data_IF_843526754023
#
_entry.id   IF_843526754023
#
_cell.length_a   1.000
_cell.length_b   1.000
_cell.length_c   1.000
_cell.angle_alpha   90.00
_cell.angle_beta   90.00
_cell.angle_gamma   90.00
#
_symmetry.space_group_name_H-M   'P 1'
#
loop_
_entity.id
_entity.type
_entity.pdbx_description
1 polymer ?
#
# COMPACT_ATOMS: atom_id res chain seq x y z
N UNK A 1 -16.75 -20.91 23.04
CA UNK A 1 -15.86 -21.37 22.21
C UNK A 1 -16.09 -20.83 20.96
N UNK A 2 -15.26 -19.95 19.89
CA UNK A 2 -15.12 -20.08 18.49
C UNK A 2 -15.99 -18.45 18.40
N UNK A 3 -14.74 -17.50 18.14
CA UNK A 3 -15.26 -16.48 17.36
C UNK A 3 -13.92 -15.88 16.72
N UNK A 4 -13.11 -16.33 16.87
CA UNK A 4 -11.14 -15.43 16.84
C UNK A 4 -11.15 -14.94 15.71
N UNK A 5 -11.18 -15.21 14.44
CA UNK A 5 -11.04 -15.08 13.06
C UNK A 5 -11.60 -13.53 12.92
N UNK A 6 -13.01 -13.14 13.31
CA UNK A 6 -14.06 -12.50 13.19
C UNK A 6 -13.57 -10.58 13.76
N UNK A 7 -12.68 -11.40 15.32
CA UNK A 7 -12.75 -10.67 15.95
C UNK A 7 -11.34 -9.64 15.42
N UNK A 8 -10.32 -10.76 15.37
CA UNK A 8 -9.07 -9.54 14.16
C UNK A 8 -9.79 -8.70 13.34
N UNK A 9 -10.76 -9.16 12.29
CA UNK A 9 -10.93 -8.14 11.08
C UNK A 9 -11.12 -7.36 11.74
N UNK A 10 -12.45 -6.87 12.76
CA UNK A 10 -12.93 -5.77 13.44
C UNK A 10 -11.99 -5.27 14.21
N UNK A 11 -10.61 -5.28 14.62
CA UNK A 11 -9.74 -4.95 15.28
C UNK A 11 -8.79 -4.46 14.29
N UNK A 12 -8.36 -5.03 13.19
CA UNK A 12 -8.07 -4.48 11.69
C UNK A 12 -9.00 -3.32 11.13
N UNK A 13 -10.10 -3.31 11.07
CA UNK A 13 -11.12 -2.27 10.45
C UNK A 13 -11.12 -1.16 11.68
N UNK A 14 -11.11 -1.45 12.72
CA UNK A 14 -11.07 -0.20 13.66
C UNK A 14 -10.24 0.23 13.98
N UNK A 15 -8.78 -0.28 13.99
CA UNK A 15 -7.35 0.21 12.88
C UNK A 15 -7.33 1.30 12.35
N UNK A 16 -7.95 0.63 11.28
CA UNK A 16 -7.81 1.12 9.50
C UNK A 16 -8.75 2.53 10.10
N UNK A 17 -9.85 2.66 10.48
CA UNK A 17 -10.34 3.85 10.91
C UNK A 17 -9.90 4.69 11.83
N UNK A 18 -9.64 4.72 12.39
CA UNK A 18 -8.51 5.50 13.57
C UNK A 18 -7.59 6.33 12.91
N UNK A 19 -7.74 7.59 11.99
CA UNK A 19 -6.57 8.81 11.64
C UNK A 19 -6.06 9.24 12.32
N UNK A 20 -6.28 9.06 14.13
CA UNK A 20 -5.14 9.19 15.05
C UNK A 20 -4.79 8.28 15.79
N UNK A 21 -4.63 7.39 15.24
CA UNK A 21 -4.22 5.53 15.84
C UNK A 21 -2.60 6.12 14.87
N UNK A 22 -1.76 4.55 15.27
CA UNK A 22 -0.43 4.27 14.89
C UNK A 22 -0.77 3.47 13.21
N UNK A 23 0.20 4.42 12.48
CA UNK A 23 0.17 3.70 11.19
C UNK A 23 0.44 2.64 10.50
N UNK A 24 0.97 1.91 11.21
CA UNK A 24 1.29 0.88 11.34
C UNK A 24 1.12 -0.60 12.42
N UNK A 25 0.43 -1.32 11.56
CA UNK A 25 -0.17 -2.50 11.81
C UNK A 25 0.22 -3.92 12.11
N UNK A 26 0.93 -4.10 13.23
CA UNK A 26 1.89 -5.33 13.16
C UNK A 26 1.33 -6.75 13.10
N UNK A 27 0.87 -7.55 12.89
CA UNK A 27 -0.27 -8.87 12.70
C UNK A 27 1.11 -10.19 13.27
N UNK A 28 1.31 -10.25 14.81
CA UNK A 28 2.05 -11.23 15.17
C UNK A 28 1.10 -12.66 15.48
N UNK A 29 1.42 -13.52 15.13
CA UNK A 29 1.08 -15.71 15.27
C UNK A 29 2.06 -16.37 14.26
N UNK A 30 2.01 -18.01 14.89
CA UNK A 30 2.58 -18.77 14.92
C UNK A 30 2.70 -19.14 13.26
N UNK A 31 4.06 -19.29 12.93
CA UNK A 31 3.85 -20.32 11.22
C UNK A 31 2.51 -20.98 11.01
N UNK A 32 1.80 -20.59 9.73
CA UNK A 32 0.77 -21.24 9.24
C UNK A 32 -0.33 -20.62 10.04
N UNK A 33 -0.07 -19.86 10.76
CA UNK A 33 -1.45 -19.14 11.37
C UNK A 33 -2.35 -18.64 10.65
N UNK A 34 -2.38 -18.19 9.33
CA UNK A 34 -2.93 -17.56 8.04
C UNK A 34 -2.74 -16.07 8.31
N UNK A 35 -1.51 -15.76 8.43
CA UNK A 35 -1.16 -14.19 8.78
C UNK A 35 -1.40 -13.42 7.40
N UNK A 36 -0.63 -13.92 6.29
CA UNK A 36 -1.03 -13.73 4.89
C UNK A 36 -2.17 -13.76 4.14
N UNK A 37 -2.90 -14.39 4.66
CA UNK A 37 -4.61 -14.82 4.34
C UNK A 37 -5.14 -13.76 5.06
N UNK A 38 -5.11 -13.08 6.02
CA UNK A 38 -5.76 -11.74 6.66
C UNK A 38 -5.41 -11.00 5.82
N UNK A 39 -4.17 -10.33 5.76
CA UNK A 39 -3.78 -9.57 5.43
C UNK A 39 -4.38 -9.37 3.48
N UNK A 40 -4.38 -10.19 3.06
CA UNK A 40 -5.28 -10.78 1.74
C UNK A 40 -6.50 -10.41 1.78
N UNK A 41 -7.19 -10.91 2.36
CA UNK A 41 -8.67 -10.77 3.15
C UNK A 41 -8.72 -9.36 3.28
N UNK A 42 -7.99 -8.35 4.17
CA UNK A 42 -8.52 -7.25 4.10
C UNK A 42 -8.24 -6.57 3.16
N UNK A 43 -6.99 -6.48 2.13
CA UNK A 43 -7.39 -6.16 1.00
C UNK A 43 -8.69 -5.93 0.05
N UNK A 44 -9.26 -7.44 0.04
CA UNK A 44 -10.57 -7.31 -1.00
C UNK A 44 -11.23 -6.73 -0.08
N UNK A 45 -11.63 -6.92 1.24
CA UNK A 45 -12.61 -5.95 2.19
C UNK A 45 -12.23 -4.65 1.63
N UNK A 46 -11.51 -3.94 2.20
CA UNK A 46 -11.26 -2.10 1.82
C UNK A 46 -11.30 -1.86 0.29
N UNK A 47 -10.79 -2.73 -0.54
CA UNK A 47 -11.34 -2.79 -2.57
C UNK A 47 -12.81 -2.63 -1.88
N UNK A 48 -13.71 -4.00 -1.52
CA UNK A 48 -15.45 -3.95 -1.94
C UNK A 48 -15.60 -2.68 -1.03
N UNK A 49 -15.28 -1.91 0.15
CA UNK A 49 -15.25 -0.96 0.43
C UNK A 49 -15.23 0.55 -0.24
N UNK A 50 -14.16 0.32 -1.15
CA UNK A 50 -13.39 1.81 -2.31
C UNK A 50 -12.69 2.36 -0.86
N UNK A 51 -12.10 2.01 -0.33
CA UNK A 51 -11.42 2.52 0.71
C UNK A 51 -9.50 1.88 0.64
N UNK A 52 -9.81 1.40 -0.71
CA UNK A 52 -8.13 1.01 -0.40
C UNK A 52 -7.09 1.51 -2.02
N UNK A 53 -6.37 2.45 -1.56
CA UNK A 53 -5.79 3.62 -2.56
C UNK A 53 -4.82 2.31 -3.27
N UNK A 54 -3.99 1.71 -3.01
CA UNK A 54 -2.74 0.87 -3.26
C UNK A 54 -2.86 -0.80 -2.85
N UNK A 55 -1.87 -0.86 -2.93
CA UNK A 55 -1.42 -2.24 -2.04
C UNK A 55 -0.74 -3.15 -2.78
N UNK A 56 0.57 -3.28 -2.00
CA UNK A 56 1.87 -4.65 -2.73
C UNK A 56 2.42 -5.39 -1.44
N UNK A 57 2.62 -6.64 -1.70
CA UNK A 57 3.22 -8.26 -1.12
C UNK A 57 4.68 -7.75 -1.20
N UNK A 58 5.27 -7.81 -0.25
CA UNK A 58 6.38 -8.52 -0.52
C UNK A 58 6.88 -10.03 0.30
N UNK A 59 7.36 -10.41 -1.64
CA UNK A 59 7.34 -12.28 -1.14
C UNK A 59 8.92 -12.19 -1.35
N UNK A 60 9.28 -13.61 -0.61
CA UNK A 60 10.48 -13.82 -0.74
C UNK A 60 11.44 -14.09 -2.09
N UNK A 61 10.31 -15.11 -2.86
CA UNK A 61 10.64 -15.80 -3.96
C UNK A 61 10.73 -14.74 -5.24
N UNK A 62 10.15 -13.30 -4.52
CA UNK A 62 9.97 -12.60 -5.94
C UNK A 62 10.91 -11.11 -4.96
N UNK A 63 11.89 -11.35 -4.68
CA UNK A 63 12.52 -10.39 -3.70
C UNK A 63 13.37 -9.51 -4.42
N UNK A 64 13.54 -9.88 -5.96
CA UNK A 64 14.38 -8.89 -7.01
C UNK A 64 13.67 -8.15 -7.90
N UNK A 65 12.05 -8.34 -7.76
CA UNK A 65 10.95 -7.56 -8.47
C UNK A 65 10.47 -6.32 -7.55
N UNK A 66 9.83 -7.55 -6.54
CA UNK A 66 9.17 -6.34 -5.35
C UNK A 66 10.04 -5.74 -4.24
N UNK A 67 10.43 -4.58 -4.80
CA UNK A 67 11.38 -3.97 -4.16
C UNK A 67 11.07 -2.59 -3.65
N UNK A 68 11.56 -1.73 -2.55
CA UNK A 68 10.48 -0.73 -2.46
C UNK A 68 10.38 0.12 -3.36
N UNK A 69 11.31 0.28 -4.40
CA UNK A 69 11.21 0.62 -5.64
C UNK A 69 10.09 0.70 -6.46
N UNK A 70 9.79 -0.36 -6.54
CA UNK A 70 8.63 -1.51 -7.14
C UNK A 70 7.30 -1.10 -6.10
N UNK A 71 7.16 -1.01 -5.10
CA UNK A 71 6.40 -0.46 -4.12
C UNK A 71 6.03 0.64 -4.83
N UNK A 72 6.72 1.98 -4.72
CA UNK A 72 6.60 3.43 -4.64
C UNK A 72 5.59 3.58 -5.98
N UNK A 73 6.68 3.00 -6.77
CA UNK A 73 5.87 3.24 -8.47
C UNK A 73 4.44 2.86 -8.34
N UNK A 74 3.98 1.16 -8.14
CA UNK A 74 2.77 1.01 -8.00
C UNK A 74 1.84 1.84 -6.86
N UNK A 75 1.95 2.05 -5.92
CA UNK A 75 1.55 3.40 -5.62
C UNK A 75 0.85 4.30 -5.80
N UNK A 76 2.46 5.06 -6.63
CA UNK A 76 1.21 6.03 -7.75
C UNK A 76 1.21 5.85 -8.16
N UNK A 77 1.33 4.74 -9.28
CA UNK A 77 0.60 4.17 -10.42
C UNK A 77 -1.11 4.61 -9.73
N UNK A 78 -1.41 3.34 -9.02
CA UNK A 78 -3.10 3.20 -8.62
C UNK A 78 -3.78 4.22 -7.98
N UNK A 79 -2.62 5.60 -7.23
CA UNK A 79 -3.44 7.13 -6.77
C UNK A 79 -3.82 7.68 -7.60
N UNK A 80 -2.61 7.56 -9.00
CA UNK A 80 -3.37 8.43 -10.35
C UNK A 80 -4.43 7.69 -11.20
N UNK A 81 -4.75 6.54 -11.00
CA UNK A 81 -6.19 6.31 -11.14
C UNK A 81 -7.31 6.71 -10.21
N UNK A 82 -7.46 6.56 -9.13
CA UNK A 82 -7.87 7.27 -8.20
C UNK A 82 -8.46 8.72 -8.45
N UNK A 83 -7.13 9.31 -8.38
CA UNK A 83 -7.28 10.57 -8.00
C UNK A 83 -6.53 11.56 -9.30
N UNK A 84 -7.67 12.36 -10.15
CA UNK A 84 -7.46 13.06 -11.27
C UNK A 84 -6.16 14.17 -11.06
N UNK A 85 -6.57 14.91 -9.84
CA UNK A 85 -4.86 15.74 -9.91
C UNK A 85 -3.50 15.07 -9.19
N UNK A 86 -4.17 14.26 -8.28
CA UNK A 86 -2.30 12.98 -8.51
C UNK A 86 -1.99 13.14 -9.47
N UNK A 87 -2.77 12.01 -11.15
CA UNK A 87 -2.42 12.17 -12.16
C UNK A 87 -1.60 12.92 -12.78
N UNK A 88 -2.18 14.46 -13.23
CA UNK A 88 -2.30 15.67 -13.43
C UNK A 88 -0.67 15.88 -12.92
N UNK A 89 -0.44 15.93 -11.49
CA UNK A 89 1.08 16.63 -11.12
C UNK A 89 2.11 15.04 -11.17
N UNK A 90 2.06 13.84 -10.92
CA UNK A 90 2.37 12.73 -12.00
C UNK A 90 3.01 13.21 -13.32
N UNK A 91 2.36 13.60 -14.18
CA UNK A 91 2.47 13.06 -15.54
C UNK A 91 3.53 14.40 -15.71
N UNK A 92 2.90 15.79 -15.17
CA UNK A 92 3.90 17.15 -15.54
C UNK A 92 5.08 16.70 -14.93
N UNK A 93 5.26 16.33 -13.47
CA UNK A 93 6.14 15.42 -13.10
C UNK A 93 7.68 14.95 -14.33
N UNK A 94 6.67 13.63 -14.59
CA UNK A 94 7.41 12.78 -15.55
C UNK A 94 7.86 13.43 -16.65
N UNK A 95 7.10 14.60 -17.30
CA UNK A 95 7.05 15.34 -18.43
C UNK A 95 8.60 16.47 -18.47
N UNK A 96 8.48 17.10 -17.10
CA UNK A 96 9.82 17.53 -16.70
C UNK A 96 11.39 16.75 -16.38
N UNK A 97 11.22 15.13 -15.98
CA UNK A 97 12.07 15.21 -15.89
C UNK A 97 12.00 13.08 -15.61
N UNK A 98 11.80 12.76 -17.23
CA UNK A 98 11.56 10.86 -16.98
C UNK A 98 12.30 10.24 -16.22
N UNK A 99 13.60 10.80 -15.91
CA UNK A 99 14.53 9.74 -15.27
C UNK A 99 14.13 9.63 -13.73
N UNK A 100 13.08 10.12 -13.20
CA UNK A 100 12.39 10.42 -11.83
C UNK A 100 11.96 8.79 -11.64
N UNK A 101 11.64 8.13 -12.81
CA UNK A 101 10.74 6.63 -12.44
C UNK A 101 12.03 5.55 -12.53
N UNK A 102 12.91 5.94 -13.11
CA UNK A 102 14.34 4.93 -12.84
C UNK A 102 15.29 5.32 -11.90
N UNK A 103 15.12 6.50 -11.09
CA UNK A 103 15.79 6.20 -10.14
C UNK A 103 16.02 5.09 -9.00
N UNK A 104 17.17 5.00 -8.24
CA UNK A 104 17.96 3.58 -7.14
C UNK A 104 17.28 4.80 -6.17
N UNK A 105 16.94 5.81 -6.08
CA UNK A 105 16.65 6.37 -4.43
C UNK A 105 15.37 6.77 -4.31
N UNK A 106 14.79 5.46 -2.96
CA UNK A 106 14.02 5.48 -2.77
C UNK A 106 13.03 6.05 -2.20
N UNK A 107 13.54 6.89 -1.58
CA UNK A 107 12.97 8.48 -0.72
C UNK A 107 13.07 8.99 -2.18
N UNK A 108 13.58 9.68 -3.22
CA UNK A 108 13.29 10.32 -3.54
C UNK A 108 11.90 9.69 -4.57
N UNK A 109 11.84 8.65 -5.01
CA UNK A 109 10.20 7.77 -6.06
C UNK A 109 9.13 8.36 -4.77
N UNK A 110 9.21 7.99 -3.48
CA UNK A 110 8.32 8.11 -2.54
C UNK A 110 7.57 10.02 -2.18
N UNK A 111 8.96 10.95 -2.74
CA UNK A 111 8.62 12.15 -2.50
C UNK A 111 8.05 12.54 -3.32
N UNK A 112 9.05 12.05 -4.41
CA UNK A 112 8.20 13.14 -5.92
C UNK A 112 6.78 12.09 -6.75
N UNK A 113 6.58 10.83 -6.26
CA UNK A 113 5.67 10.36 -6.85
C UNK A 113 4.28 10.29 -6.01
N UNK A 114 4.37 10.48 -4.64
CA UNK A 114 3.17 9.98 -3.96
C UNK A 114 3.43 10.86 -2.54
N UNK A 115 4.25 11.57 -2.18
CA UNK A 115 3.97 12.47 -0.76
C UNK A 115 3.46 13.72 -1.56
N UNK A 116 4.33 14.14 -2.50
CA UNK A 116 4.03 15.76 -3.08
C UNK A 116 3.23 15.95 -4.12
N UNK A 117 2.57 14.54 -5.23
CA UNK A 117 0.97 14.70 -5.68
C UNK A 117 -0.20 14.32 -4.32
N UNK A 118 -0.10 14.17 -3.20
CA UNK A 118 -1.01 14.13 -2.33
C UNK A 118 -1.55 15.26 -1.59
#
# INVERSE_FOLDING_TARGET
>A
MANTRQDVFVRIENWANDLSGPNILWIKGFPGAGKSAIASSMVSRLRALHRLGSFFFFQRDQALSQTPSALWRMVAYDLSRIYPTVRNMIVAKLKADEAIVSTANIMQLFQELVKLPL
#
